data_IF_622555256004
#
_entry.id   IF_622555256004
#
_cell.length_a   1.000
_cell.length_b   1.000
_cell.length_c   1.000
_cell.angle_alpha   90.00
_cell.angle_beta   90.00
_cell.angle_gamma   90.00
#
_symmetry.space_group_name_H-M   'P 1'
#
loop_
_entity.id
_entity.type
_entity.pdbx_description
1 polymer ?
#
# COMPACT_ATOMS: atom_id res chain seq x y z
N UNK A 1 2.61 14.24 9.78
CA UNK A 1 3.01 13.16 8.34
C UNK A 1 1.93 13.64 7.48
N UNK A 2 1.99 14.11 6.19
CA UNK A 2 1.14 14.67 5.40
C UNK A 2 -0.32 13.86 5.30
N UNK A 3 0.37 12.52 4.18
CA UNK A 3 -0.82 11.41 4.14
C UNK A 3 -1.50 11.18 5.15
N UNK A 4 -1.02 10.73 6.55
CA UNK A 4 -2.04 10.63 7.35
C UNK A 4 -3.31 11.66 7.99
N UNK A 5 -2.59 12.96 8.20
CA UNK A 5 -3.59 13.78 8.33
C UNK A 5 -4.61 14.05 7.07
N UNK A 6 -3.73 14.17 6.23
CA UNK A 6 -4.78 13.88 4.73
C UNK A 6 -5.99 13.05 4.86
N UNK A 7 -5.93 11.64 5.25
CA UNK A 7 -6.15 10.58 6.01
C UNK A 7 -7.49 10.97 6.68
N UNK A 8 -7.01 11.86 7.80
CA UNK A 8 -8.80 11.93 8.19
C UNK A 8 -9.60 12.81 8.10
N UNK A 9 -9.33 13.52 6.76
CA UNK A 9 -10.29 14.33 6.02
C UNK A 9 -10.80 13.33 4.67
N UNK A 10 -10.37 12.74 4.77
CA UNK A 10 -10.89 11.62 3.21
C UNK A 10 -12.30 11.22 3.21
N UNK A 11 -12.70 10.41 4.71
CA UNK A 11 -14.12 10.33 4.48
C UNK A 11 -15.17 11.50 3.88
N UNK A 12 -14.81 12.94 4.26
CA UNK A 12 -15.59 13.91 4.01
C UNK A 12 -15.20 14.26 2.83
N UNK A 13 -14.26 13.91 1.83
CA UNK A 13 -14.27 13.93 0.44
C UNK A 13 -14.82 12.77 -0.34
N UNK A 14 -14.65 11.89 0.25
CA UNK A 14 -15.82 10.90 -0.56
C UNK A 14 -17.28 10.78 -0.09
N UNK A 15 -17.93 11.43 0.51
CA UNK A 15 -18.90 11.56 0.98
C UNK A 15 -19.60 12.45 0.12
N UNK A 16 -18.70 13.47 -0.35
CA UNK A 16 -19.01 14.67 -1.23
C UNK A 16 -19.59 14.24 -2.66
N UNK A 17 -20.53 15.55 -2.55
CA UNK A 17 -21.89 14.75 -4.39
C UNK A 17 -21.61 14.59 -5.52
N UNK A 18 -19.75 14.57 -5.73
CA UNK A 18 -19.56 14.14 -7.34
C UNK A 18 -18.80 12.29 -6.69
N UNK A 19 -18.07 12.35 -5.94
CA UNK A 19 -18.04 10.89 -5.71
C UNK A 19 -19.29 9.46 -5.84
N UNK A 20 -20.53 9.73 -5.46
CA UNK A 20 -21.56 9.01 -5.25
C UNK A 20 -21.56 8.37 -6.93
N UNK A 21 -21.41 9.15 -8.00
CA UNK A 21 -21.71 9.41 -9.58
C UNK A 21 -20.23 8.17 -10.17
N UNK A 22 -19.07 8.62 -9.59
CA UNK A 22 -17.75 8.14 -10.30
C UNK A 22 -17.49 7.22 -9.16
N UNK A 23 -17.67 5.68 -9.53
CA UNK A 23 -16.94 4.63 -8.88
C UNK A 23 -16.15 3.88 -9.56
N UNK A 24 -14.42 4.57 -9.82
CA UNK A 24 -13.51 3.61 -10.59
C UNK A 24 -12.81 3.98 -9.39
N UNK A 25 -11.36 3.29 -9.77
CA UNK A 25 -10.26 3.01 -8.49
C UNK A 25 -9.69 4.17 -8.29
N UNK A 26 -9.37 5.33 -9.82
CA UNK A 26 -9.09 6.11 -9.84
C UNK A 26 -9.93 7.68 -9.16
N UNK A 27 -10.32 7.12 -8.47
CA UNK A 27 -11.71 8.06 -7.76
C UNK A 27 -11.00 8.02 -6.17
N UNK A 28 -10.94 7.24 -5.71
CA UNK A 28 -10.23 7.05 -4.40
C UNK A 28 -8.89 8.42 -4.30
N UNK A 29 -7.81 7.74 -5.80
CA UNK A 29 -6.75 8.79 -5.95
C UNK A 29 -6.97 10.17 -6.03
N UNK A 30 -8.04 10.35 -7.00
CA UNK A 30 -8.29 11.89 -6.92
C UNK A 30 -9.14 12.20 -5.56
N UNK A 31 -10.01 11.31 -4.85
CA UNK A 31 -10.44 12.06 -3.13
C UNK A 31 -9.00 12.56 -2.47
N UNK A 32 -7.80 11.18 -2.35
CA UNK A 32 -6.76 11.27 -1.19
C UNK A 32 -6.19 12.66 -2.17
N UNK A 33 -5.72 12.93 -3.45
CA UNK A 33 -5.15 14.26 -3.53
C UNK A 33 -5.37 15.19 -3.49
N UNK A 34 -7.10 15.41 -3.32
CA UNK A 34 -7.78 16.70 -2.86
C UNK A 34 -7.04 16.84 -1.13
N UNK A 35 -7.31 16.15 -0.65
CA UNK A 35 -7.13 15.54 0.84
C UNK A 35 -6.05 16.41 1.22
N UNK A 36 -4.60 15.54 0.40
CA UNK A 36 -3.89 16.39 0.55
C UNK A 36 -3.23 17.63 0.08
N UNK A 37 -3.90 17.85 -1.05
CA UNK A 37 -3.71 19.54 -1.61
C UNK A 37 -4.49 20.44 -0.53
N UNK A 38 -5.46 20.16 0.14
CA UNK A 38 -5.91 20.91 1.23
C UNK A 38 -4.85 20.78 2.68
N UNK A 39 -4.25 19.80 3.15
CA UNK A 39 -3.50 19.75 4.06
C UNK A 39 -1.93 19.95 3.95
N UNK A 40 -1.45 20.38 2.35
CA UNK A 40 -0.49 21.62 2.28
C UNK A 40 -0.83 22.61 2.21
N UNK A 41 -1.84 23.51 1.32
CA UNK A 41 -2.57 24.43 1.70
C UNK A 41 -2.54 25.36 3.05
N UNK A 42 -3.05 24.19 3.78
CA UNK A 42 -3.54 24.44 5.07
C UNK A 42 -2.24 24.98 5.76
N UNK A 43 -1.02 24.25 5.60
CA UNK A 43 0.55 24.61 5.72
C UNK A 43 1.10 25.96 5.45
N UNK A 44 0.46 26.32 4.51
CA UNK A 44 1.04 27.54 3.66
C UNK A 44 2.46 26.93 3.13
N UNK A 45 2.12 25.88 2.25
CA UNK A 45 2.69 25.39 1.31
C UNK A 45 2.67 26.13 -0.29
N UNK A 46 3.75 26.60 -0.34
CA UNK A 46 3.64 27.44 -1.80
C UNK A 46 3.52 26.67 -2.92
N UNK A 47 2.41 27.14 -4.06
CA UNK A 47 2.01 25.78 -5.20
C UNK A 47 2.07 24.10 -4.79
N UNK A 48 1.44 23.49 -4.02
CA UNK A 48 1.43 22.47 -3.53
C UNK A 48 1.18 21.76 -4.50
N UNK A 49 0.51 21.97 -5.88
CA UNK A 49 0.02 20.93 -7.22
C UNK A 49 1.48 20.83 -7.79
N UNK A 50 3.02 21.20 -7.22
CA UNK A 50 3.45 21.16 -8.38
C UNK A 50 4.51 19.62 -7.14
N UNK A 51 4.11 19.37 -6.01
CA UNK A 51 4.32 18.61 -4.89
C UNK A 51 3.76 17.13 -5.27
N UNK A 52 2.48 17.28 -5.97
CA UNK A 52 1.89 15.79 -6.08
C UNK A 52 1.70 15.85 -7.20
N UNK A 53 1.55 14.49 -7.70
CA UNK A 53 2.06 13.32 -9.01
C UNK A 53 1.53 12.07 -9.15
N UNK A 54 0.04 11.90 -9.27
CA UNK A 54 -0.43 10.81 -10.01
C UNK A 54 -0.04 10.04 -11.07
N UNK A 55 -0.19 8.83 -11.09
CA UNK A 55 0.40 7.88 -12.09
C UNK A 55 1.75 7.75 -12.57
N UNK A 56 2.73 7.84 -11.56
CA UNK A 56 4.33 8.05 -11.49
C UNK A 56 5.11 6.74 -11.63
N UNK A 57 6.02 6.79 -12.67
CA UNK A 57 6.42 5.36 -12.56
C UNK A 57 7.57 5.27 -11.52
N UNK A 58 7.50 3.84 -11.25
CA UNK A 58 8.66 4.07 -10.61
C UNK A 58 10.19 3.53 -10.98
N UNK A 59 11.09 4.73 -10.59
CA UNK A 59 12.06 4.57 -10.75
C UNK A 59 13.33 3.00 -10.74
N UNK A 60 13.00 2.11 -10.13
CA UNK A 60 13.10 0.86 -10.22
C UNK A 60 12.41 -0.14 -11.29
N UNK A 61 11.35 0.40 -12.07
CA UNK A 61 10.60 -0.55 -13.03
C UNK A 61 9.87 0.74 -13.73
N UNK A 62 9.98 1.34 -14.73
CA UNK A 62 9.36 2.28 -15.42
C UNK A 62 8.51 1.94 -16.28
N UNK A 63 8.01 0.47 -16.09
CA UNK A 63 6.24 -0.24 -17.01
C UNK A 63 5.52 -0.27 -15.74
N UNK A 64 5.99 0.44 -14.35
CA UNK A 64 4.71 0.17 -13.43
C UNK A 64 4.37 1.25 -12.40
N UNK A 65 3.20 2.13 -12.04
CA UNK A 65 3.10 3.31 -11.83
C UNK A 65 2.86 3.30 -10.56
N UNK A 66 3.39 3.79 -9.78
CA UNK A 66 2.43 4.20 -8.23
C UNK A 66 1.39 4.93 -8.58
N UNK A 67 0.33 4.81 -8.12
CA UNK A 67 -1.42 5.47 -8.10
C UNK A 67 -1.03 7.35 -7.94
N UNK A 68 -0.18 7.27 -6.53
CA UNK A 68 -0.05 8.51 -6.24
C UNK A 68 1.17 8.96 -5.80
N UNK A 69 2.02 9.91 -5.99
CA UNK A 69 3.88 10.63 -5.20
C UNK A 69 3.67 11.69 -4.74
N UNK A 70 3.64 12.11 -3.37
CA UNK A 70 4.47 13.63 -3.24
C UNK A 70 5.72 13.30 -3.08
N UNK A 71 6.43 14.44 -3.76
CA UNK A 71 7.89 14.87 -3.31
C UNK A 71 7.92 16.21 -2.86
N UNK A 72 8.39 16.07 -1.91
CA UNK A 72 8.52 17.30 -0.54
C UNK A 72 9.83 17.53 -0.35
N UNK A 73 10.87 17.77 -1.12
CA UNK A 73 12.06 17.87 -1.14
C UNK A 73 12.29 19.21 -1.73
N UNK A 74 11.40 19.84 -2.23
CA UNK A 74 11.47 21.10 -2.94
C UNK A 74 11.12 22.04 -1.36
N UNK A 75 11.05 21.57 -0.49
CA UNK A 75 10.23 22.53 0.73
C UNK A 75 11.70 22.89 1.29
N UNK A 76 12.66 22.17 1.04
CA UNK A 76 13.70 22.14 1.77
C UNK A 76 13.67 22.72 3.59
N UNK A 77 12.87 21.64 4.22
CA UNK A 77 12.62 22.01 5.21
C UNK A 77 13.19 20.54 6.15
N UNK A 78 13.40 19.77 5.57
CA UNK A 78 14.18 18.32 5.84
C UNK A 78 15.02 18.34 6.73
N UNK A 79 14.82 17.44 8.22
CA UNK A 79 16.11 17.37 9.26
C UNK A 79 15.98 16.62 10.02
N UNK A 80 17.33 15.96 10.77
CA UNK A 80 16.76 14.65 11.70
C UNK A 80 15.46 14.94 12.54
N UNK A 81 15.50 15.94 12.82
CA UNK A 81 14.54 15.72 14.05
C UNK A 81 12.97 15.36 13.52
N UNK A 82 12.68 16.08 12.01
CA UNK A 82 11.38 15.92 11.40
C UNK A 82 11.75 13.91 11.35
N UNK A 83 12.69 13.79 10.77
CA UNK A 83 13.09 12.37 10.54
C UNK A 83 12.86 10.84 11.65
N UNK A 84 12.93 11.65 12.84
CA UNK A 84 12.33 11.12 14.33
C UNK A 84 11.31 11.04 14.14
N UNK A 85 10.46 11.77 13.96
CA UNK A 85 8.78 11.88 13.84
C UNK A 85 8.20 11.13 12.40
N UNK A 86 9.19 9.72 11.75
CA UNK A 86 8.60 9.14 10.38
C UNK A 86 7.97 9.94 9.32
N UNK A 87 8.70 11.61 9.36
CA UNK A 87 8.69 12.39 7.87
C UNK A 87 9.30 11.67 6.86
N UNK A 88 8.77 11.71 6.02
CA UNK A 88 9.86 11.34 4.73
C UNK A 88 9.70 12.48 3.48
N UNK A 89 10.63 12.49 2.77
CA UNK A 89 10.71 13.34 2.14
C UNK A 89 10.09 12.81 0.71
N UNK A 90 9.89 11.59 0.27
CA UNK A 90 8.80 10.98 -1.12
C UNK A 90 7.96 9.98 -0.20
N UNK A 91 6.58 10.21 -0.52
CA UNK A 91 5.36 9.55 0.14
C UNK A 91 5.01 8.92 -1.16
N UNK A 92 4.81 7.26 -1.16
CA UNK A 92 4.50 7.32 -2.54
C UNK A 92 3.27 6.13 -2.31
N UNK A 93 2.07 6.04 -3.11
CA UNK A 93 0.99 5.13 -2.49
C UNK A 93 0.41 4.43 -3.42
N UNK A 94 0.04 3.27 -2.89
CA UNK A 94 -0.82 2.24 -3.64
C UNK A 94 -2.27 2.36 -3.75
N UNK A 95 -3.24 2.59 -4.14
CA UNK A 95 -4.59 2.47 -3.88
C UNK A 95 -5.77 1.47 -4.28
N UNK A 96 -6.27 0.94 -3.71
CA UNK A 96 -7.52 -0.23 -4.10
C UNK A 96 -9.24 0.61 -3.66
N UNK A 97 -9.47 0.24 -4.83
CA UNK A 97 -11.35 0.76 -4.36
C UNK A 97 -12.16 -0.43 -4.29
N UNK A 98 -12.93 -1.77 -2.88
CA UNK A 98 -13.55 -2.81 -3.61
C UNK A 98 -14.70 -2.08 -3.21
N UNK A 99 -15.49 -2.21 -4.15
CA UNK A 99 -16.87 -1.98 -4.23
C UNK A 99 -17.75 -3.37 -4.44
N UNK A 100 -19.28 -2.79 -4.29
CA UNK A 100 -20.14 -3.53 -4.59
C UNK A 100 -21.10 -3.39 -5.83
N UNK A 101 -21.49 -4.52 -6.07
CA UNK A 101 -22.06 -4.06 -7.46
C UNK A 101 -23.98 -4.18 -7.16
N UNK A 102 -25.12 -3.72 -7.94
CA UNK A 102 -26.01 -3.47 -8.06
C UNK A 102 -26.41 -5.06 -7.57
N UNK A 103 -26.42 -6.01 -7.40
CA UNK A 103 -26.75 -7.34 -6.54
C UNK A 103 -26.41 -7.29 -5.40
N UNK A 104 -25.51 -6.51 -4.64
CA UNK A 104 -24.54 -6.29 -3.10
C UNK A 104 -23.34 -7.39 -3.20
N UNK A 105 -23.02 -8.00 -4.75
CA UNK A 105 -22.30 -9.12 -4.63
C UNK A 105 -20.94 -7.77 -4.89
N UNK A 106 -19.12 -8.40 -4.64
CA UNK A 106 -18.24 -7.56 -5.08
C UNK A 106 -17.99 -7.40 -6.30
N UNK A 107 -17.57 -6.29 -7.09
CA UNK A 107 -17.71 -5.75 -8.95
C UNK A 107 -16.16 -6.96 -8.75
N UNK A 108 -15.02 -6.66 -7.97
CA UNK A 108 -14.07 -7.57 -8.31
C UNK A 108 -14.14 -9.09 -7.39
N UNK A 109 -14.18 -10.36 -7.40
CA UNK A 109 -14.21 -11.72 -7.11
C UNK A 109 -13.33 -11.67 -5.79
N UNK A 110 -14.04 -11.68 -4.82
CA UNK A 110 -13.18 -11.72 -3.22
C UNK A 110 -11.78 -12.28 -3.56
N UNK A 111 -11.40 -13.11 -4.39
CA UNK A 111 -10.13 -13.70 -4.36
C UNK A 111 -9.13 -12.80 -4.83
N UNK A 112 -9.76 -12.16 -6.40
CA UNK A 112 -9.48 -11.47 -6.88
C UNK A 112 -9.14 -9.75 -6.04
N UNK A 113 -9.72 -9.75 -5.18
CA UNK A 113 -9.75 -8.02 -4.65
C UNK A 113 -8.39 -8.21 -3.39
N UNK A 114 -8.52 -9.71 -2.67
CA UNK A 114 -7.66 -10.03 -1.99
C UNK A 114 -6.33 -10.40 -2.40
N UNK A 115 -5.92 -10.94 -3.88
CA UNK A 115 -4.51 -10.71 -3.96
C UNK A 115 -3.94 -9.66 -5.00
N UNK A 116 -4.94 -8.76 -5.29
CA UNK A 116 -4.69 -7.25 -6.10
C UNK A 116 -4.04 -6.42 -4.77
N UNK A 117 -4.64 -6.48 -3.46
CA UNK A 117 -4.23 -5.91 -2.32
C UNK A 117 -3.14 -6.13 -2.12
N UNK A 118 -2.53 -8.02 -1.69
CA UNK A 118 -1.41 -8.32 -1.66
C UNK A 118 -0.36 -8.24 -2.39
N UNK A 119 -0.65 -7.66 -3.49
CA UNK A 119 0.04 -7.73 -4.97
C UNK A 119 0.70 -6.11 -4.76
N UNK A 120 0.01 -5.09 -4.29
CA UNK A 120 0.22 -3.83 -4.05
C UNK A 120 1.19 -3.36 -2.85
N UNK A 121 0.87 -4.30 -1.92
CA UNK A 121 1.49 -4.34 -0.95
C UNK A 121 3.11 -4.54 -0.66
N UNK A 122 3.35 -6.09 -1.77
CA UNK A 122 4.03 -6.02 -2.10
C UNK A 122 5.59 -4.82 -3.08
N UNK A 123 4.37 -4.10 -4.01
CA UNK A 123 4.85 -3.42 -4.54
C UNK A 123 5.52 -2.47 -3.84
N UNK A 124 4.93 -2.04 -2.95
CA UNK A 124 5.31 -0.90 -1.94
C UNK A 124 6.47 -0.95 -1.40
N UNK A 125 6.56 -2.51 -0.71
CA UNK A 125 7.68 -2.76 -0.53
C UNK A 125 9.17 -3.16 -1.42
N UNK A 126 9.27 -3.24 -2.41
CA UNK A 126 9.87 -3.64 -3.41
C UNK A 126 10.32 -2.43 -4.46
N UNK A 127 9.53 -1.59 -4.88
CA UNK A 127 9.78 -0.72 -5.74
C UNK A 127 9.69 0.66 -5.71
N UNK A 128 9.15 0.84 -4.61
CA UNK A 128 9.60 2.40 -3.94
C UNK A 128 10.95 2.53 -3.67
N UNK A 129 11.50 3.43 -4.21
CA UNK A 129 12.85 3.98 -4.21
C UNK A 129 13.54 4.61 -2.96
N UNK A 130 14.48 4.16 -2.73
CA UNK A 130 15.24 4.89 -1.56
C UNK A 130 16.80 4.88 -1.34
N UNK A 131 16.89 5.56 -0.91
CA UNK A 131 19.21 5.70 -0.27
C UNK A 131 19.14 3.85 -0.48
N UNK A 132 20.36 4.33 -0.97
CA UNK A 132 21.53 2.98 -1.69
C UNK A 132 22.28 2.22 -0.71
N UNK A 133 22.55 3.07 -0.12
CA UNK A 133 23.79 2.26 0.72
C UNK A 133 23.25 1.70 2.06
N UNK A 134 23.95 0.86 2.16
CA UNK A 134 23.19 -0.17 3.55
C UNK A 134 23.76 0.98 4.84
N UNK A 135 22.64 0.70 5.45
CA UNK A 135 22.19 1.87 7.02
C UNK A 135 22.21 2.95 7.02
N UNK A 136 21.97 3.60 5.17
CA UNK A 136 21.41 4.99 5.38
C UNK A 136 20.15 4.90 5.89
N UNK A 137 19.82 6.59 6.30
CA UNK A 137 18.48 6.29 6.53
C UNK A 137 17.16 6.69 5.61
N UNK A 138 16.38 6.10 5.59
CA UNK A 138 15.44 5.98 4.53
C UNK A 138 14.58 7.36 3.94
N UNK A 139 14.53 7.41 2.78
CA UNK A 139 13.95 9.18 2.42
C UNK A 139 12.28 8.48 2.43
N UNK A 140 11.78 7.19 1.78
CA UNK A 140 10.42 7.37 1.59
C UNK A 140 9.67 6.92 2.18
N UNK A 141 8.37 6.91 2.32
CA UNK A 141 7.12 6.99 2.92
C UNK A 141 6.27 5.68 2.21
N UNK A 142 5.82 4.64 2.67
CA UNK A 142 4.96 3.77 1.61
C UNK A 142 3.82 3.52 2.26
N UNK A 143 3.17 4.10 1.18
CA UNK A 143 1.56 4.04 1.77
C UNK A 143 0.31 2.81 1.32
N UNK A 144 -0.78 2.10 1.78
CA UNK A 144 -1.33 1.48 1.19
C UNK A 144 -2.46 2.01 1.63
N UNK A 145 -3.16 2.25 0.52
CA UNK A 145 -4.83 3.15 0.93
C UNK A 145 -6.04 2.33 0.36
N UNK A 146 -6.83 1.70 0.96
CA UNK A 146 -7.90 0.41 0.48
C UNK A 146 -9.11 1.00 0.88
N UNK A 147 -10.52 1.52 0.35
CA UNK A 147 -11.94 1.74 0.88
C UNK A 147 -12.46 0.44 0.08
N UNK A 148 -13.33 0.07 1.03
CA UNK A 148 -14.38 -0.49 1.03
C UNK A 148 -15.75 -0.21 1.10
N UNK A 149 -16.58 -0.20 -0.03
CA UNK A 149 -18.48 -0.30 0.10
C UNK A 149 -18.37 -1.07 0.55
N UNK A 150 -19.09 -0.67 1.98
CA UNK A 150 -19.62 -2.03 3.21
C UNK A 150 -18.78 -2.82 4.06
N UNK A 151 -19.13 -3.98 4.52
CA UNK A 151 -17.82 -4.59 5.60
C UNK A 151 -16.71 -4.88 4.41
N UNK A 152 -15.18 -4.51 5.08
CA UNK A 152 -13.77 -5.53 4.38
C UNK A 152 -14.18 -6.68 4.44
N UNK A 153 -14.46 -7.87 5.00
CA UNK A 153 -14.78 -9.45 5.32
C UNK A 153 -15.38 -9.50 3.78
N UNK A 154 -16.33 -8.94 3.41
CA UNK A 154 -16.93 -9.40 1.85
C UNK A 154 -15.93 -9.38 1.01
N UNK A 155 -14.70 -8.78 0.83
CA UNK A 155 -14.12 -8.42 -0.28
C UNK A 155 -12.43 -9.54 0.16
N UNK A 156 -12.82 -10.38 1.28
CA UNK A 156 -11.29 -11.27 1.61
C UNK A 156 -11.71 -12.68 1.26
N UNK A 157 -10.70 -13.00 1.00
CA UNK A 157 -11.60 -14.96 1.11
C UNK A 157 -9.77 -15.12 2.42
N UNK A 158 -10.26 -15.57 3.56
CA UNK A 158 -9.21 -15.16 5.22
C UNK A 158 -9.25 -17.08 4.65
N UNK A 159 -9.84 -18.16 4.35
CA UNK A 159 -9.21 -19.51 4.54
C UNK A 159 -8.81 -20.07 2.93
N UNK A 160 -7.71 -20.76 2.76
CA UNK A 160 -7.72 -21.45 1.46
C UNK A 160 -7.53 -22.79 1.89
N UNK A 161 -7.43 -23.85 1.02
CA UNK A 161 -7.28 -25.29 1.02
C UNK A 161 -5.97 -25.42 0.84
N UNK A 162 -5.49 -26.22 1.93
CA UNK A 162 -4.14 -26.80 1.68
C UNK A 162 -3.98 -28.50 2.32
N UNK A 163 -3.64 -29.41 1.65
CA UNK A 163 -3.72 -30.48 1.70
C UNK A 163 -4.36 -31.00 2.83
N UNK A 164 -6.17 -30.82 2.17
CA UNK A 164 -7.26 -31.09 2.56
C UNK A 164 -7.59 -30.98 3.79
N UNK A 165 -7.00 -29.86 4.77
CA UNK A 165 -7.73 -28.70 5.39
C UNK A 165 -7.87 -27.19 5.17
N UNK A 166 -8.84 -26.49 5.83
CA UNK A 166 -8.48 -25.29 5.56
C UNK A 166 -7.70 -24.71 6.81
N UNK A 167 -6.73 -23.58 6.12
CA UNK A 167 -5.68 -22.83 6.70
C UNK A 167 -6.01 -21.12 6.50
N UNK A 168 -6.19 -20.62 7.68
CA UNK A 168 -5.97 -18.75 7.79
C UNK A 168 -5.04 -18.32 6.94
N UNK A 169 -5.53 -17.00 6.37
CA UNK A 169 -4.56 -16.69 5.86
C UNK A 169 -4.91 -14.99 7.11
N UNK A 170 -3.30 -15.48 7.89
CA UNK A 170 -3.25 -14.78 9.03
C UNK A 170 -3.09 -12.73 8.82
N UNK A 171 -2.33 -12.77 7.78
CA UNK A 171 -1.74 -11.44 7.29
C UNK A 171 -2.87 -10.38 6.65
N UNK A 172 -4.29 -11.02 6.38
CA UNK A 172 -5.35 -10.55 6.06
C UNK A 172 -6.23 -9.91 6.98
N UNK A 173 -5.97 -10.51 8.36
CA UNK A 173 -6.88 -9.29 9.41
C UNK A 173 -5.98 -8.49 10.23
N UNK A 174 -4.65 -8.64 9.94
CA UNK A 174 -3.88 -7.63 10.56
C UNK A 174 -3.31 -6.36 9.32
N UNK A 175 -4.14 -6.65 7.92
CA UNK A 175 -4.38 -5.87 6.67
C UNK A 175 -5.48 -4.29 7.48
N UNK A 176 -6.16 -5.01 8.45
CA UNK A 176 -7.30 -4.48 8.19
C UNK A 176 -7.47 -3.52 9.87
N UNK A 177 -7.10 -4.02 10.74
CA UNK A 177 -6.85 -4.51 12.41
C UNK A 177 -6.23 -2.55 12.58
N UNK A 178 -6.65 -1.63 13.42
CA UNK A 178 -6.60 -0.47 13.41
C UNK A 178 -5.15 -0.69 14.49
N UNK A 179 -4.00 0.41 14.12
CA UNK A 179 -2.96 0.17 15.19
C UNK A 179 -2.06 -0.02 14.38
N UNK A 180 -0.83 -0.42 15.28
CA UNK A 180 0.55 -0.54 14.76
C UNK A 180 0.55 -2.58 15.19
N UNK A 181 0.94 -2.99 14.20
CA UNK A 181 1.30 -4.44 13.89
C UNK A 181 2.28 -4.79 12.95
N UNK A 182 2.70 -6.14 13.14
CA UNK A 182 3.56 -7.09 12.16
C UNK A 182 2.89 -7.94 11.17
N UNK A 183 2.85 -7.82 10.03
CA UNK A 183 2.31 -8.55 9.25
C UNK A 183 2.91 -9.62 8.82
N UNK A 184 3.30 -10.63 8.59
CA UNK A 184 3.80 -12.10 8.36
C UNK A 184 3.40 -12.47 7.22
N UNK A 185 3.93 -12.83 5.96
CA UNK A 185 3.22 -13.61 4.70
C UNK A 185 4.33 -14.48 4.25
N UNK A 186 4.22 -15.71 4.62
CA UNK A 186 5.60 -17.06 4.49
C UNK A 186 4.92 -17.88 3.75
N UNK A 187 3.82 -17.74 3.27
CA UNK A 187 3.02 -19.04 2.90
C UNK A 187 2.51 -18.94 1.72
N UNK A 188 3.12 -17.87 0.91
CA UNK A 188 2.65 -17.75 -0.60
C UNK A 188 3.19 -18.71 -1.26
N UNK A 189 4.05 -20.39 -1.09
CA UNK A 189 4.12 -20.97 -1.79
C UNK A 189 2.67 -22.43 -1.68
N UNK A 190 1.65 -22.09 -0.69
CA UNK A 190 0.63 -22.70 -0.91
C UNK A 190 -0.38 -21.75 -1.57
N UNK A 191 -0.16 -21.09 -2.43
CA UNK A 191 -1.16 -20.28 -3.32
C UNK A 191 -0.93 -20.67 -4.44
N UNK A 192 -2.03 -21.72 -4.72
CA UNK A 192 -2.03 -22.62 -6.26
C UNK A 192 -2.69 -22.16 -7.24
N UNK A 193 -3.88 -21.05 -6.93
CA UNK A 193 -4.97 -20.97 -7.89
C UNK A 193 -4.71 -20.23 -9.01
N UNK A 194 -5.32 -20.35 -10.21
CA UNK A 194 -4.66 -19.21 -11.17
C UNK A 194 -5.24 -18.20 -11.08
N UNK A 195 -6.51 -17.46 -10.04
CA UNK A 195 -5.97 -16.36 -9.58
C UNK A 195 -5.24 -15.69 -8.92
N UNK A 196 -4.55 -16.73 -7.86
CA UNK A 196 -2.96 -15.82 -7.28
C UNK A 196 -2.26 -15.71 -8.49
N UNK A 197 -2.05 -16.53 -9.42
CA UNK A 197 -0.85 -16.22 -10.76
C UNK A 197 -1.44 -15.56 -11.59
N UNK A 198 -2.66 -14.95 -12.17
CA UNK A 198 -3.00 -13.86 -12.86
C UNK A 198 -2.85 -12.55 -11.94
N UNK A 199 -3.27 -12.83 -10.66
CA UNK A 199 -3.20 -11.13 -9.79
C UNK A 199 -1.77 -10.83 -9.67
N UNK A 200 -1.12 -11.94 -8.75
CA UNK A 200 0.29 -11.66 -8.45
C UNK A 200 1.26 -12.20 -8.96
N UNK A 201 1.67 -13.15 -9.57
CA UNK A 201 2.41 -13.95 -10.26
C UNK A 201 2.72 -15.20 -10.43
N UNK A 202 3.23 -16.10 -11.20
CA UNK A 202 3.28 -17.03 -11.39
C UNK A 202 4.49 -18.20 -10.34
N UNK A 203 5.73 -17.19 -9.81
CA UNK A 203 6.70 -17.09 -9.61
C UNK A 203 6.67 -16.57 -7.67
N UNK A 204 5.57 -15.74 -7.82
CA UNK A 204 5.28 -15.41 -6.32
C UNK A 204 5.02 -16.16 -5.37
N UNK A 205 5.09 -17.33 -5.00
CA UNK A 205 4.78 -18.53 -4.50
C UNK A 205 6.34 -18.34 -3.85
N UNK A 206 7.51 -17.55 -4.07
CA UNK A 206 9.25 -17.68 -3.61
C UNK A 206 9.57 -16.43 -2.84
N UNK A 207 8.13 -15.55 -2.58
CA UNK A 207 8.56 -14.33 -2.11
C UNK A 207 7.45 -14.45 -0.40
N UNK A 208 8.60 -14.20 0.15
CA UNK A 208 8.09 -13.99 2.05
C UNK A 208 8.48 -12.48 1.86
N UNK A 209 7.24 -11.87 3.05
CA UNK A 209 7.32 -10.78 3.32
C UNK A 209 7.07 -10.52 5.14
N UNK A 210 7.92 -9.82 6.06
CA UNK A 210 7.42 -9.35 7.08
C UNK A 210 7.57 -8.03 7.06
N UNK A 211 6.55 -7.61 7.77
CA UNK A 211 6.53 -5.73 7.46
C UNK A 211 5.65 -5.34 8.81
N UNK A 212 6.20 -4.31 9.39
CA UNK A 212 5.62 -3.68 10.70
C UNK A 212 4.94 -2.12 10.17
N UNK A 213 3.73 -2.20 10.19
CA UNK A 213 2.69 -1.53 9.57
C UNK A 213 1.96 -1.00 10.77
N UNK A 214 1.34 0.59 10.33
CA UNK A 214 0.44 1.33 11.36
C UNK A 214 -0.80 1.31 10.29
N UNK A 215 -1.56 0.89 10.62
CA UNK A 215 -3.01 1.35 10.26
C UNK A 215 -3.80 2.46 10.19
N UNK A 216 -4.28 3.08 9.90
CA UNK A 216 -5.13 4.33 10.43
C UNK A 216 -6.78 3.53 9.81
N UNK A 217 -7.56 3.62 10.79
CA UNK A 217 -8.87 2.61 10.07
C UNK A 217 -10.24 3.85 10.37
N UNK A 218 -10.76 4.30 9.32
CA UNK A 218 -11.83 5.10 9.42
C UNK A 218 -13.25 3.63 9.07
N UNK A 219 -13.80 3.15 10.56
CA UNK A 219 -14.85 2.68 10.24
C UNK A 219 -16.43 3.44 10.41
N UNK A 220 -17.37 3.39 9.17
CA UNK A 220 -18.71 3.91 9.67
C UNK A 220 -19.14 3.26 10.64
N UNK A 221 -19.81 4.05 11.31
CA UNK A 221 -21.75 3.54 12.27
C UNK A 221 -22.33 2.44 12.19
N UNK A 222 -22.37 2.79 10.55
CA UNK A 222 -23.76 1.54 9.70
C UNK A 222 -23.12 2.30 8.04
N UNK A 223 -23.14 0.95 7.68
CA UNK A 223 -22.75 0.66 6.30
C UNK A 223 -24.08 1.13 5.40
N UNK A 224 -23.77 2.03 4.52
CA UNK A 224 -24.56 2.22 3.39
C UNK A 224 -24.34 2.78 2.04
N UNK A 225 -24.60 3.01 1.21
CA UNK A 225 -23.85 3.03 -0.81
C UNK A 225 -23.41 4.64 -0.71
N UNK A 226 -23.39 5.72 0.25
CA UNK A 226 -22.60 6.33 0.23
C UNK A 226 -21.07 6.43 1.16
N UNK A 227 -20.81 5.73 1.85
CA UNK A 227 -20.20 5.82 3.00
C UNK A 227 -19.03 3.93 3.21
N UNK A 228 -17.99 4.67 3.55
CA UNK A 228 -16.68 3.79 3.26
C UNK A 228 -15.95 3.38 4.31
N UNK A 229 -15.53 1.87 4.32
CA UNK A 229 -14.42 1.78 5.68
C UNK A 229 -13.51 2.07 4.65
N UNK A 230 -12.34 2.93 5.54
CA UNK A 230 -11.22 2.84 4.68
C UNK A 230 -9.74 2.70 6.07
N UNK A 231 -9.04 2.01 5.20
CA UNK A 231 -8.18 2.09 5.61
C UNK A 231 -6.45 2.43 4.97
N UNK A 232 -5.60 3.29 6.00
CA UNK A 232 -4.60 3.62 5.60
C UNK A 232 -3.20 3.16 5.78
N UNK A 233 -2.70 2.11 5.52
CA UNK A 233 -2.18 1.25 6.04
C UNK A 233 -0.50 1.92 5.80
N UNK A 234 0.26 2.56 6.84
CA UNK A 234 1.50 3.09 6.79
C UNK A 234 2.96 1.84 6.72
N UNK A 235 3.61 1.52 6.07
CA UNK A 235 5.02 0.15 6.46
C UNK A 235 5.73 1.22 6.61
N UNK A 236 6.00 0.97 8.06
CA UNK A 236 7.20 1.58 9.13
C UNK A 236 8.16 0.31 8.55
N UNK A 237 8.36 -0.65 8.97
CA UNK A 237 9.79 -1.52 8.39
C UNK A 237 9.07 -2.62 7.42
N UNK A 238 9.88 -2.90 7.16
CA UNK A 238 10.09 -4.21 6.07
C UNK A 238 11.16 -4.97 5.74
N UNK A 239 10.86 -6.75 5.80
CA UNK A 239 11.94 -7.59 5.17
C UNK A 239 11.14 -8.32 4.03
N UNK A 240 11.94 -8.19 2.72
CA UNK A 240 11.38 -9.00 1.54
C UNK A 240 12.23 -10.04 1.25
N UNK A 241 12.02 -11.40 1.40
CA UNK A 241 13.05 -12.35 1.20
C UNK A 241 12.45 -13.21 -0.19
N UNK A 242 14.10 -13.36 -1.11
CA UNK A 242 13.71 -14.70 -2.33
C UNK A 242 14.77 -15.54 -1.71
N UNK A 243 13.83 -16.77 -1.37
CA UNK A 243 15.18 -17.82 -0.96
C UNK A 243 15.84 -17.46 0.46
N UNK A 244 16.96 -17.39 0.08
CA UNK A 244 17.96 -17.24 1.23
C UNK A 244 18.04 -15.81 1.31
N UNK A 245 17.85 -14.80 0.22
CA UNK A 245 18.55 -13.47 0.24
C UNK A 245 17.33 -12.17 0.68
N UNK A 246 17.47 -11.33 1.43
CA UNK A 246 16.34 -10.04 1.46
C UNK A 246 17.46 -9.10 1.57
N UNK A 247 16.20 -7.92 1.60
CA UNK A 247 16.89 -6.30 1.79
C UNK A 247 15.21 -5.89 2.33
N UNK A 248 14.99 -4.78 2.60
CA UNK A 248 14.36 -3.97 3.60
C UNK A 248 14.71 -2.80 3.78
N UNK A 249 13.89 -2.34 4.87
CA UNK A 249 14.04 -1.38 5.66
C UNK A 249 13.90 -1.23 7.39
N UNK A 250 14.76 -1.53 7.94
CA UNK A 250 15.03 -1.76 9.57
C UNK A 250 14.66 -0.49 10.63
N UNK A 251 14.20 -0.29 11.34
CA UNK A 251 13.96 0.93 12.24
C UNK A 251 14.76 2.24 11.30
N UNK A 252 13.47 2.48 10.34
CA UNK A 252 14.21 3.66 9.26
C UNK A 252 15.85 3.42 8.71
N UNK A 253 16.17 2.69 8.92
CA UNK A 253 17.60 2.36 7.73
C UNK A 253 17.74 1.03 7.02
N UNK A 254 18.03 1.19 5.65
CA UNK A 254 18.09 -0.15 4.51
C UNK A 254 19.32 -0.82 4.56
N UNK A 255 18.69 -2.21 5.04
CA UNK A 255 19.44 -3.08 4.88
C UNK A 255 19.61 -4.29 3.78
N UNK A 256 20.90 -4.53 3.53
CA UNK A 256 20.58 -6.04 2.60
C UNK A 256 21.10 -7.25 3.02
N UNK A 257 20.58 -8.48 3.17
CA UNK A 257 21.46 -9.63 3.30
C UNK A 257 22.58 -10.08 2.62
N UNK A 258 22.72 -9.06 1.30
CA UNK A 258 24.23 -9.55 0.50
C UNK A 258 24.73 -8.09 -0.04
N UNK A 259 25.87 -7.84 -0.58
CA UNK A 259 26.42 -6.74 -1.25
C UNK A 259 25.69 -6.51 -2.61
N UNK A 260 25.08 -5.44 -2.50
CA UNK A 260 24.68 -5.14 -3.42
C UNK A 260 23.08 -5.88 -4.23
N UNK A 261 22.44 -6.69 -3.33
CA UNK A 261 21.28 -7.09 -3.29
C UNK A 261 20.22 -6.30 -2.89
N UNK A 262 19.69 -4.67 -2.54
CA UNK A 262 18.90 -4.10 -2.39
C UNK A 262 18.71 -3.20 -3.41
N UNK A 263 19.73 -3.38 -4.52
CA UNK A 263 19.88 -2.85 -6.06
C UNK A 263 18.88 -3.89 -6.87
N UNK A 264 19.36 -5.00 -6.70
CA UNK A 264 19.03 -6.06 -7.89
C UNK A 264 17.71 -6.98 -7.55
N UNK A 265 17.67 -6.91 -6.20
CA UNK A 265 16.33 -7.89 -5.54
C UNK A 265 14.98 -7.36 -5.57
N UNK A 266 14.85 -5.87 -5.59
CA UNK A 266 13.43 -4.94 -6.33
C UNK A 266 12.93 -5.29 -8.06
N UNK A 267 14.08 -5.04 -8.42
CA UNK A 267 14.46 -5.54 -10.57
C UNK A 267 13.81 -7.23 -10.19
N UNK A 268 14.38 -7.95 -9.74
CA UNK A 268 13.83 -9.40 -9.53
C UNK A 268 12.59 -9.50 -9.30
N UNK A 269 11.83 -8.99 -7.90
CA UNK A 269 10.65 -8.89 -7.43
C UNK A 269 9.46 -8.30 -8.12
N UNK A 270 9.81 -7.73 -8.93
CA UNK A 270 8.89 -6.80 -9.82
C UNK A 270 9.00 -7.63 -11.26
N UNK A 271 9.75 -8.37 -11.65
CA UNK A 271 9.45 -9.67 -12.83
C UNK A 271 9.10 -10.32 -12.27
N UNK A 272 9.03 -10.84 -11.03
CA UNK A 272 7.81 -12.17 -10.60
C UNK A 272 6.62 -11.86 -10.35
N UNK A 273 6.46 -10.48 -10.14
CA UNK A 273 5.11 -9.69 -10.57
C UNK A 273 4.24 -9.89 -11.72
N UNK A 274 5.32 -9.67 -12.87
CA UNK A 274 4.53 -9.81 -14.39
C UNK A 274 4.20 -11.16 -14.29
N UNK A 275 5.70 -12.14 -14.63
CA UNK A 275 5.00 -13.58 -14.90
C UNK A 275 3.93 -14.26 -14.52
#
# INVERSE_FOLDING_TARGET
MIFEQAFMSLPEFLTGTPFKRYQFEGTIVTAFSMAVLQELNSRNVPNPVSLLRAEVNYPIDDRKRADLHIDLRKLDIFNDDLQLYDFYENNWLEAKFCRLSKSGMPVTTTLASTFLILKDFIRLCSLVPDNQLQNDDSISGRYLLHAYQGDPSQYFVYNRNQSKSRTEREWIKTLIEPGRQTIKINDLNFETTQTFKKCVGKKASRISVEATVTNFVHRPREYNEGVYHIVLTRIEDFQLFLGKRSFGRKNGKIFESGSGYGLLGPKVISRILEE
#
